data_IF_881243286884
#
_entry.id   IF_881243286884
#
_cell.length_a   1.000
_cell.length_b   1.000
_cell.length_c   1.000
_cell.angle_alpha   90.00
_cell.angle_beta   90.00
_cell.angle_gamma   90.00
#
_symmetry.space_group_name_H-M   'P 1'
#
loop_
_entity.id
_entity.type
_entity.pdbx_description
1 polymer ?
#
# COMPACT_ATOMS: atom_id res chain seq x y z
N UNK A 1 -29.58 -8.38 -39.47
CA UNK A 1 -28.13 -8.11 -39.28
C UNK A 1 -28.31 -7.10 -38.01
N UNK A 2 -27.91 -8.18 -36.48
CA UNK A 2 -27.70 -8.24 -35.03
C UNK A 2 -26.30 -7.35 -35.12
N UNK A 3 -25.80 -6.43 -35.13
CA UNK A 3 -24.63 -5.51 -34.30
C UNK A 3 -24.29 -6.41 -33.06
N UNK A 4 -23.31 -7.42 -33.37
CA UNK A 4 -22.57 -7.45 -32.42
C UNK A 4 -21.77 -6.34 -31.65
N UNK A 5 -22.65 -5.77 -30.70
CA UNK A 5 -22.12 -5.02 -30.14
C UNK A 5 -20.78 -5.36 -29.04
N UNK A 6 -19.81 -5.03 -29.20
CA UNK A 6 -18.56 -5.98 -28.07
C UNK A 6 -18.77 -4.63 -26.97
N UNK A 7 -19.13 -5.42 -26.06
CA UNK A 7 -18.95 -4.75 -24.41
C UNK A 7 -17.19 -4.58 -24.26
N UNK A 8 -16.81 -3.35 -24.00
CA UNK A 8 -15.38 -3.71 -23.45
C UNK A 8 -15.79 -3.15 -22.41
N UNK A 9 -14.93 -4.34 -21.49
CA UNK A 9 -14.81 -4.48 -19.71
C UNK A 9 -13.56 -3.27 -19.20
N UNK A 10 -14.22 -2.70 -18.71
CA UNK A 10 -13.00 -1.74 -18.06
C UNK A 10 -13.04 -2.15 -16.69
N UNK A 11 -12.35 -2.84 -16.04
CA UNK A 11 -11.71 -3.79 -14.72
C UNK A 11 -10.48 -2.90 -14.24
N UNK A 12 -10.40 -2.55 -12.80
CA UNK A 12 -9.26 -2.35 -12.30
C UNK A 12 -8.91 -3.36 -11.53
N UNK A 13 -7.74 -3.93 -11.90
CA UNK A 13 -6.37 -4.61 -11.09
C UNK A 13 -5.74 -3.86 -10.05
N UNK A 14 -6.12 -4.05 -8.89
CA UNK A 14 -5.43 -3.83 -7.91
C UNK A 14 -4.51 -5.36 -7.41
N UNK A 15 -3.05 -5.39 -7.19
CA UNK A 15 -2.29 -5.77 -6.89
C UNK A 15 -2.22 -6.03 -5.21
N UNK A 16 -3.34 -6.47 -4.81
CA UNK A 16 -2.99 -7.37 -3.39
C UNK A 16 -3.19 -8.90 -3.55
N UNK A 17 -1.94 -9.77 -3.75
CA UNK A 17 -2.27 -11.15 -3.21
C UNK A 17 -3.17 -11.28 -1.95
N UNK A 18 -4.22 -12.60 -2.33
CA UNK A 18 -4.79 -12.74 -1.50
C UNK A 18 -4.54 -14.40 -0.98
N UNK A 19 -4.73 -14.22 0.77
CA UNK A 19 -5.02 -15.68 1.31
C UNK A 19 -6.19 -15.81 2.00
N UNK A 20 -6.93 -16.23 2.59
CA UNK A 20 -7.67 -16.62 3.31
C UNK A 20 -7.83 -16.31 5.26
N UNK A 21 -7.52 -15.25 5.52
CA UNK A 21 -7.62 -15.18 7.35
C UNK A 21 -8.85 -14.27 7.66
N UNK A 22 -9.93 -14.44 8.51
CA UNK A 22 -10.89 -14.01 8.92
C UNK A 22 -10.10 -12.96 10.50
N UNK A 23 -10.62 -11.33 9.98
CA UNK A 23 -10.46 -10.68 11.47
C UNK A 23 -11.44 -9.43 11.28
N UNK A 24 -12.35 -9.61 12.27
CA UNK A 24 -13.65 -8.18 11.53
C UNK A 24 -13.01 -6.58 12.26
N UNK A 25 -13.38 -6.05 11.35
CA UNK A 25 -13.01 -4.53 11.74
C UNK A 25 -14.43 -3.94 11.95
N UNK A 26 -14.13 -3.43 12.87
CA UNK A 26 -15.21 -2.13 13.21
C UNK A 26 -14.47 -1.30 12.31
N UNK A 27 -15.54 -0.88 11.47
CA UNK A 27 -15.54 1.15 10.98
C UNK A 27 -15.39 1.64 12.26
N UNK A 28 -13.88 2.11 11.95
CA UNK A 28 -13.10 3.01 12.86
C UNK A 28 -13.98 3.98 13.20
N UNK A 29 -14.39 4.24 14.28
CA UNK A 29 -15.57 5.01 15.06
C UNK A 29 -15.50 6.59 15.32
N UNK A 30 -16.25 6.58 14.05
CA UNK A 30 -17.00 8.33 14.36
C UNK A 30 -18.28 7.96 15.60
N UNK A 31 -17.73 7.65 16.11
CA UNK A 31 -18.66 7.55 17.82
C UNK A 31 -19.04 6.51 18.53
N UNK A 32 -18.69 6.27 19.64
CA UNK A 32 -19.61 5.73 20.70
C UNK A 32 -20.50 4.53 20.82
N UNK A 33 -19.13 3.36 20.96
CA UNK A 33 -19.90 1.96 21.55
C UNK A 33 -20.81 1.36 21.75
N UNK A 34 -21.45 1.54 20.77
CA UNK A 34 -22.37 0.75 20.20
C UNK A 34 -22.55 -0.13 19.33
N UNK A 35 -22.96 -1.24 18.71
CA UNK A 35 -23.25 -2.02 17.79
C UNK A 35 -23.19 -1.15 16.56
N UNK A 36 -22.09 -1.45 15.73
CA UNK A 36 -22.35 0.33 14.65
C UNK A 36 -23.40 -0.49 13.85
N UNK A 37 -24.86 0.66 13.88
CA UNK A 37 -25.73 -0.06 12.73
C UNK A 37 -25.63 1.07 11.96
N UNK A 38 -26.36 1.46 10.92
CA UNK A 38 -26.89 2.37 9.91
C UNK A 38 -28.37 2.51 10.61
N UNK A 39 -28.58 3.55 10.54
CA UNK A 39 -29.97 4.14 11.47
C UNK A 39 -31.15 3.28 9.70
N UNK A 40 -32.15 3.29 9.67
CA UNK A 40 -33.53 3.08 9.13
C UNK A 40 -33.49 4.20 8.14
N UNK A 41 -33.13 5.51 8.88
CA UNK A 41 -33.66 7.01 7.85
C UNK A 41 -32.43 6.46 7.22
N UNK A 42 -31.23 5.82 7.50
CA UNK A 42 -30.25 6.27 6.15
C UNK A 42 -30.24 5.09 5.50
N UNK A 43 -30.30 3.73 6.13
CA UNK A 43 -30.79 3.06 4.84
C UNK A 43 -32.55 3.71 4.22
N UNK A 44 -33.03 3.95 4.25
CA UNK A 44 -33.95 4.51 3.56
C UNK A 44 -33.68 5.01 2.21
N UNK A 45 -32.51 6.15 2.41
CA UNK A 45 -32.18 6.95 2.02
C UNK A 45 -30.74 6.05 0.95
N UNK A 46 -30.18 5.31 1.18
CA UNK A 46 -29.35 4.66 0.19
C UNK A 46 -30.57 3.68 -0.95
N UNK A 47 -31.55 3.12 -0.05
CA UNK A 47 -32.25 2.37 -0.89
C UNK A 47 -32.90 3.59 -1.85
N UNK A 48 -33.37 4.51 -2.02
CA UNK A 48 -34.11 5.53 -2.86
C UNK A 48 -32.90 5.35 -4.20
N UNK A 49 -31.72 5.72 -3.87
CA UNK A 49 -30.65 5.30 -4.98
C UNK A 49 -30.06 3.85 -5.48
N UNK A 50 -30.56 3.23 -4.34
CA UNK A 50 -29.41 1.63 -4.95
C UNK A 50 -30.88 0.95 -4.78
N UNK A 51 -31.70 0.16 -5.18
CA UNK A 51 -33.10 -0.36 -5.01
C UNK A 51 -32.83 -1.57 -4.60
N UNK A 52 -31.57 -2.36 -5.38
CA UNK A 52 -31.24 -3.44 -4.39
C UNK A 52 -31.05 -3.70 -2.73
N UNK A 53 -30.95 -2.22 -2.18
CA UNK A 53 -31.26 -2.49 -0.60
C UNK A 53 -32.68 -2.07 0.22
N UNK A 54 -33.74 -2.15 -0.91
CA UNK A 54 -35.35 -1.73 -0.46
C UNK A 54 -35.26 -2.82 0.79
N UNK A 55 -35.09 -3.96 0.72
CA UNK A 55 -35.38 -4.81 1.92
C UNK A 55 -34.79 -4.37 3.35
N UNK A 56 -33.74 -4.50 2.63
CA UNK A 56 -32.65 -3.15 4.71
C UNK A 56 -33.56 -1.89 4.75
N UNK A 57 -34.12 -1.21 4.08
CA UNK A 57 -34.62 0.13 3.90
C UNK A 57 -35.50 -0.14 5.44
N UNK A 58 -36.79 -0.83 6.01
CA UNK A 58 -37.61 -1.15 6.93
C UNK A 58 -36.61 -1.13 8.28
N UNK A 59 -35.78 -1.06 8.54
CA UNK A 59 -35.42 -1.31 10.10
C UNK A 59 -33.65 -1.06 9.87
N UNK A 60 -33.20 -0.69 11.33
CA UNK A 60 -31.34 -0.26 11.30
C UNK A 60 -31.14 -1.55 10.87
N UNK A 61 -30.01 -1.55 10.11
CA UNK A 61 -28.86 -2.03 9.56
C UNK A 61 -27.95 -2.63 10.26
N UNK A 62 -27.69 -3.40 11.13
CA UNK A 62 -26.20 -3.11 11.96
C UNK A 62 -25.40 -4.21 10.93
N UNK A 63 -23.91 -4.19 10.87
CA UNK A 63 -23.04 -4.36 10.23
C UNK A 63 -22.54 -6.03 10.57
N UNK A 64 -22.60 -6.62 9.64
CA UNK A 64 -22.60 -8.32 10.22
C UNK A 64 -21.03 -9.28 9.44
N UNK A 65 -20.44 -8.38 8.77
CA UNK A 65 -19.27 -8.57 8.15
C UNK A 65 -19.44 -9.44 6.87
N UNK A 66 -20.77 -9.21 6.16
CA UNK A 66 -21.24 -10.02 5.30
C UNK A 66 -20.60 -9.11 3.89
N UNK A 67 -20.77 -9.42 2.75
CA UNK A 67 -20.22 -8.78 1.52
C UNK A 67 -21.07 -7.30 1.67
N UNK A 68 -22.38 -7.52 1.44
CA UNK A 68 -23.70 -6.72 1.45
C UNK A 68 -23.29 -5.70 2.58
N UNK A 69 -22.75 -5.89 3.55
CA UNK A 69 -22.56 -4.85 4.77
C UNK A 69 -20.99 -4.07 4.23
N UNK A 70 -20.11 -4.92 3.98
CA UNK A 70 -19.03 -4.13 3.40
C UNK A 70 -19.48 -3.19 2.21
N UNK A 71 -20.29 -3.56 1.32
CA UNK A 71 -21.24 -2.11 0.33
C UNK A 71 -21.71 -0.93 1.03
N UNK A 72 -22.45 -1.74 2.34
CA UNK A 72 -23.25 -0.57 2.72
C UNK A 72 -22.74 0.18 3.71
N UNK A 73 -21.74 0.05 4.53
CA UNK A 73 -20.30 0.82 5.32
C UNK A 73 -19.27 1.69 4.41
N UNK A 74 -19.21 1.02 3.18
CA UNK A 74 -18.09 1.72 2.08
C UNK A 74 -19.23 3.09 1.49
N UNK A 75 -20.38 2.81 1.47
CA UNK A 75 -21.52 4.19 1.25
C UNK A 75 -21.81 5.02 2.17
N UNK A 76 -21.70 4.86 3.42
CA UNK A 76 -21.74 5.16 4.44
C UNK A 76 -20.82 6.20 4.93
N UNK A 77 -19.49 5.45 4.21
CA UNK A 77 -17.97 6.33 4.67
C UNK A 77 -18.04 7.02 3.62
N UNK A 78 -18.49 7.22 2.30
CA UNK A 78 -18.70 8.61 1.30
C UNK A 78 -19.64 9.42 1.53
N UNK A 79 -20.38 8.92 2.17
CA UNK A 79 -21.87 9.95 2.71
C UNK A 79 -21.59 10.67 3.69
N UNK A 80 -20.87 10.06 5.10
CA UNK A 80 -20.25 10.97 6.13
C UNK A 80 -19.02 11.74 6.11
N UNK A 81 -18.41 10.78 5.57
CA UNK A 81 -17.15 12.03 5.35
C UNK A 81 -17.18 13.24 4.94
N UNK A 82 -16.69 13.87 5.78
CA UNK A 82 -17.27 15.61 5.96
C UNK A 82 -15.51 16.48 5.36
N UNK A 83 -15.19 16.90 4.77
CA UNK A 83 -14.03 17.58 4.56
C UNK A 83 -13.99 19.18 4.15
N UNK A 84 -13.12 19.29 5.28
CA UNK A 84 -12.47 21.14 5.73
C UNK A 84 -12.27 21.76 4.14
N UNK A 85 -12.33 22.93 4.15
CA UNK A 85 -12.28 23.73 2.92
C UNK A 85 -10.85 23.13 1.64
N UNK A 86 -11.18 22.76 0.81
CA UNK A 86 -10.10 22.35 0.17
C UNK A 86 -9.70 23.11 -1.00
N UNK A 87 -8.55 23.32 -0.70
CA UNK A 87 -7.70 24.01 -1.70
C UNK A 87 -6.65 23.20 -2.09
N UNK A 88 -6.84 23.57 -3.69
CA UNK A 88 -6.03 22.73 -4.85
C UNK A 88 -4.68 22.61 -4.39
N UNK A 89 -3.70 21.70 -4.84
CA UNK A 89 -2.13 21.57 -4.38
C UNK A 89 -1.97 22.19 -5.95
N UNK A 90 -0.29 23.19 -5.10
CA UNK A 90 0.76 23.41 -6.12
C UNK A 90 1.27 22.58 -7.60
N UNK A 91 1.06 21.09 -6.87
CA UNK A 91 1.61 20.03 -7.87
C UNK A 91 0.72 19.00 -7.90
N UNK A 92 0.85 18.08 -8.52
CA UNK A 92 -0.69 16.91 -9.20
C UNK A 92 -1.58 16.23 -8.16
N UNK A 93 -0.94 16.43 -7.10
CA UNK A 93 -1.45 15.25 -6.07
C UNK A 93 -3.43 16.03 -5.72
N UNK A 94 -3.07 17.18 -5.87
CA UNK A 94 -5.13 17.28 -5.78
C UNK A 94 -5.18 18.73 -6.73
N UNK A 95 -6.07 18.59 -7.88
CA UNK A 95 -6.52 19.70 -8.53
C UNK A 95 -7.24 20.11 -8.38
N UNK A 96 -8.47 19.15 -7.40
CA UNK A 96 -9.30 19.68 -7.02
C UNK A 96 -10.68 19.86 -7.54
N UNK A 97 -10.62 19.12 -9.04
CA UNK A 97 -11.71 19.58 -10.18
C UNK A 97 -12.59 18.27 -9.77
N UNK A 98 -12.66 17.27 -9.31
CA UNK A 98 -13.80 16.40 -8.54
C UNK A 98 -14.22 16.98 -7.26
N UNK A 99 -14.79 16.26 -7.28
CA UNK A 99 -16.66 16.65 -6.33
C UNK A 99 -16.35 16.91 -5.11
N UNK A 100 -16.74 17.70 -4.75
CA UNK A 100 -16.56 18.60 -3.32
C UNK A 100 -17.21 17.38 -2.00
N UNK A 101 -18.45 16.60 -2.90
CA UNK A 101 -19.36 16.13 -2.12
C UNK A 101 -19.26 14.13 -3.00
N UNK A 102 -18.41 13.52 -2.41
CA UNK A 102 -18.11 12.05 -2.89
C UNK A 102 -19.40 11.01 -3.02
N UNK A 103 -20.54 11.36 -2.27
CA UNK A 103 -22.15 10.93 -2.50
C UNK A 103 -22.55 11.00 -3.61
N UNK A 104 -22.53 12.46 -4.01
CA UNK A 104 -23.41 12.88 -5.00
C UNK A 104 -22.71 12.14 -6.13
N UNK A 105 -21.27 12.79 -6.23
CA UNK A 105 -20.26 12.00 -7.12
C UNK A 105 -20.95 10.65 -7.75
N UNK A 106 -20.84 9.99 -6.92
CA UNK A 106 -20.94 8.44 -7.15
C UNK A 106 -22.05 8.36 -7.97
N UNK A 107 -23.35 8.33 -6.67
CA UNK A 107 -24.55 8.41 -7.11
C UNK A 107 -25.35 9.06 -8.16
N UNK A 108 -24.24 9.95 -8.76
CA UNK A 108 -24.79 11.11 -9.93
C UNK A 108 -23.92 10.32 -11.21
N UNK A 109 -23.27 8.99 -10.64
CA UNK A 109 -22.71 7.97 -11.94
C UNK A 109 -23.39 6.66 -11.77
N UNK A 110 -23.52 5.79 -10.58
CA UNK A 110 -23.49 5.05 -10.17
C UNK A 110 -25.24 4.06 -9.36
N UNK A 111 -26.38 3.67 -10.20
CA UNK A 111 -27.15 3.38 -9.70
C UNK A 111 -27.64 2.04 -9.09
N UNK A 112 -26.95 1.13 -9.65
CA UNK A 112 -27.25 -0.05 -9.32
C UNK A 112 -25.06 -0.66 -8.88
N UNK A 113 -25.50 -1.69 -7.97
CA UNK A 113 -24.26 -2.35 -7.15
C UNK A 113 -24.71 -3.93 -7.15
N UNK A 114 -23.66 -4.88 -8.20
CA UNK A 114 -23.92 -6.22 -8.10
C UNK A 114 -22.93 -6.71 -7.39
N UNK A 115 -23.18 -7.75 -6.65
CA UNK A 115 -21.40 -8.73 -6.28
C UNK A 115 -21.73 -9.79 -7.13
N UNK A 116 -20.64 -10.09 -8.01
CA UNK A 116 -20.02 -10.97 -8.44
C UNK A 116 -19.21 -11.80 -8.30
N UNK A 117 -19.53 -13.18 -8.24
CA UNK A 117 -18.94 -13.99 -7.52
C UNK A 117 -17.38 -14.62 -8.64
N UNK A 118 -17.55 -14.48 -9.77
CA UNK A 118 -16.59 -15.05 -10.67
C UNK A 118 -15.76 -13.47 -11.07
N UNK A 119 -15.28 -12.94 -10.22
CA UNK A 119 -13.97 -12.04 -10.56
C UNK A 119 -12.70 -12.35 -11.04
N UNK A 120 -12.77 -11.88 -12.10
CA UNK A 120 -10.87 -12.40 -12.63
C UNK A 120 -9.93 -12.03 -11.60
N UNK A 121 -8.90 -12.79 -11.53
CA UNK A 121 -7.81 -12.27 -9.83
C UNK A 121 -7.43 -11.11 -10.27
N UNK A 122 -7.33 -10.09 -9.00
CA UNK A 122 -6.56 -9.18 -8.77
C UNK A 122 -7.56 -8.37 -9.36
N UNK A 123 -8.73 -8.38 -9.84
CA UNK A 123 -10.25 -7.54 -9.77
C UNK A 123 -10.55 -7.30 -8.90
N UNK A 124 -11.02 -5.75 -8.31
CA UNK A 124 -11.71 -5.40 -7.22
C UNK A 124 -13.39 -4.93 -7.43
N UNK A 125 -13.53 -4.56 -8.50
CA UNK A 125 -14.59 -3.77 -9.26
C UNK A 125 -14.20 -3.47 -10.39
N UNK A 126 -15.33 -3.28 -11.33
CA UNK A 126 -15.06 -2.85 -12.28
C UNK A 126 -16.88 -2.53 -12.84
N UNK A 127 -16.61 -1.91 -14.30
CA UNK A 127 -18.26 -1.25 -15.01
C UNK A 127 -17.64 -1.86 -16.36
N UNK A 128 -19.11 -2.02 -17.04
CA UNK A 128 -19.05 -1.87 -18.33
C UNK A 128 -19.20 -0.48 -19.15
N UNK A 129 -18.50 -0.09 -20.09
CA UNK A 129 -18.84 0.87 -20.81
C UNK A 129 -19.56 1.13 -21.83
N UNK A 130 -20.43 2.53 -21.62
CA UNK A 130 -21.92 2.11 -22.41
C UNK A 130 -22.94 2.29 -21.80
N UNK A 131 -23.30 2.86 -21.35
CA UNK A 131 -25.19 3.24 -20.69
C UNK A 131 -25.50 2.56 -19.70
N UNK A 132 -24.71 1.22 -19.31
CA UNK A 132 -24.84 0.62 -17.63
C UNK A 132 -24.57 1.35 -16.70
N UNK A 133 -25.10 2.33 -15.46
CA UNK A 133 -24.97 2.52 -14.49
C UNK A 133 -24.37 1.63 -13.02
N UNK A 134 -24.23 0.56 -13.61
CA UNK A 134 -23.98 -0.59 -12.72
C UNK A 134 -22.47 -1.07 -12.78
N UNK A 135 -22.30 -0.73 -11.19
CA UNK A 135 -20.62 -1.40 -10.70
C UNK A 135 -21.01 -2.84 -10.15
N UNK A 136 -19.91 -3.08 -10.58
CA UNK A 136 -19.96 -5.08 -10.36
C UNK A 136 -18.88 -5.15 -9.67
N UNK A 137 -18.94 -5.04 -7.94
CA UNK A 137 -18.19 -5.20 -6.52
C UNK A 137 -17.76 -6.69 -7.09
N UNK A 138 -16.37 -7.31 -6.72
CA UNK A 138 -15.47 -8.54 -6.13
C UNK A 138 -15.71 -8.56 -5.11
N UNK A 139 -15.93 -9.90 -4.24
CA UNK A 139 -16.07 -10.71 -2.92
C UNK A 139 -14.58 -10.20 -2.40
N UNK A 140 -13.39 -10.05 -3.20
CA UNK A 140 -12.15 -10.10 -2.61
C UNK A 140 -11.92 -8.21 -1.73
N UNK A 141 -12.73 -7.44 -2.68
CA UNK A 141 -13.19 -5.91 -2.30
C UNK A 141 -13.87 -6.17 -0.68
N UNK A 142 -14.79 -6.96 -0.70
CA UNK A 142 -15.64 -6.57 0.61
C UNK A 142 -15.62 -7.83 1.29
N UNK A 143 -14.08 -8.38 1.84
CA UNK A 143 -13.50 -8.17 3.09
C UNK A 143 -12.82 -7.40 4.19
N UNK A 144 -12.80 -7.80 5.47
CA UNK A 144 -12.14 -6.61 6.51
C UNK A 144 -10.65 -6.38 6.03
N UNK A 145 -9.76 -6.95 5.11
CA UNK A 145 -8.83 -6.73 4.65
C UNK A 145 -8.45 -5.59 3.32
N UNK A 146 -9.60 -5.21 2.94
CA UNK A 146 -10.19 -3.85 2.83
C UNK A 146 -10.70 -3.07 3.56
N UNK A 147 -10.20 -1.56 3.60
CA UNK A 147 -11.32 -0.99 4.78
C UNK A 147 -12.42 0.03 3.78
N UNK A 148 -13.32 0.39 4.58
CA UNK A 148 -14.54 0.97 3.66
C UNK A 148 -13.85 2.04 2.75
N UNK A 149 -12.59 2.92 3.12
CA UNK A 149 -11.90 3.99 2.73
C UNK A 149 -11.46 3.37 1.41
N UNK A 150 -10.26 2.58 1.53
CA UNK A 150 -9.98 1.46 0.23
C UNK A 150 -10.59 1.40 -0.64
N UNK A 151 -12.70 0.60 -0.20
CA UNK A 151 -13.31 0.44 -1.22
C UNK A 151 -14.14 1.80 -1.61
N UNK A 152 -13.95 2.98 -0.95
CA UNK A 152 -14.41 3.83 -1.25
C UNK A 152 -13.24 4.46 -2.12
N UNK A 153 -12.21 4.37 -2.40
CA UNK A 153 -10.93 5.22 -3.68
C UNK A 153 -11.50 4.00 -4.76
N UNK A 154 -11.98 2.83 -4.68
CA UNK A 154 -12.14 2.35 -6.32
C UNK A 154 -13.86 2.52 -6.37
N UNK A 155 -14.57 2.77 -5.32
CA UNK A 155 -16.06 3.18 -6.09
C UNK A 155 -16.22 4.31 -6.69
N UNK A 156 -15.25 5.75 -6.40
CA UNK A 156 -15.31 6.84 -7.14
C UNK A 156 -14.36 6.40 -8.13
N UNK A 157 -12.91 5.92 -8.11
CA UNK A 157 -12.36 5.27 -9.35
C UNK A 157 -13.61 4.62 -10.31
N UNK A 158 -14.31 3.32 -10.35
CA UNK A 158 -15.12 3.06 -11.37
C UNK A 158 -16.01 3.75 -11.25
N UNK A 159 -16.92 4.36 -10.32
CA UNK A 159 -17.50 5.74 -11.44
C UNK A 159 -16.74 6.60 -12.34
N UNK A 160 -16.02 7.01 -12.19
CA UNK A 160 -15.23 7.93 -13.31
C UNK A 160 -15.24 7.16 -14.26
N UNK A 161 -14.87 5.67 -14.57
CA UNK A 161 -15.51 5.38 -16.16
C UNK A 161 -16.60 5.41 -16.43
N UNK A 162 -17.85 5.74 -16.00
CA UNK A 162 -19.28 5.68 -16.67
C UNK A 162 -18.81 7.25 -17.73
N UNK A 163 -17.85 8.12 -17.14
CA UNK A 163 -17.71 9.41 -17.75
C UNK A 163 -16.74 9.37 -19.39
N UNK A 164 -16.40 8.10 -19.27
CA UNK A 164 -15.62 7.94 -20.59
C UNK A 164 -14.25 7.58 -20.30
N UNK A 165 -13.65 7.86 -19.42
CA UNK A 165 -12.23 6.72 -19.02
C UNK A 165 -11.74 5.76 -18.88
N UNK A 166 -11.02 6.05 -20.07
CA UNK A 166 -10.52 3.89 -20.03
C UNK A 166 -9.25 4.22 -19.47
N UNK A 167 -8.52 2.68 -19.05
CA UNK A 167 -7.57 2.31 -18.91
C UNK A 167 -6.75 2.23 -19.92
N UNK A 168 -4.95 2.13 -19.78
CA UNK A 168 -4.11 1.76 -21.06
C UNK A 168 -3.07 0.85 -20.35
N UNK A 169 -2.45 0.02 -21.02
CA UNK A 169 -1.57 -0.52 -20.46
C UNK A 169 -0.28 0.13 -20.23
N UNK A 170 0.21 -0.27 -19.36
CA UNK A 170 1.16 0.68 -18.99
C UNK A 170 2.78 0.06 -19.58
N UNK A 171 3.40 0.92 -19.91
CA UNK A 171 4.42 -0.03 -20.55
C UNK A 171 6.15 0.41 -19.68
N UNK A 172 5.97 1.15 -18.95
CA UNK A 172 6.78 1.06 -17.66
C UNK A 172 6.61 1.11 -16.24
N UNK A 173 7.45 1.58 -15.39
CA UNK A 173 7.60 1.44 -13.75
C UNK A 173 7.08 0.18 -13.24
N UNK A 174 6.22 0.22 -11.98
CA UNK A 174 6.43 -1.49 -11.34
C UNK A 174 4.99 -1.62 -11.80
N UNK A 175 4.24 -1.48 -12.68
CA UNK A 175 2.69 -1.40 -13.14
C UNK A 175 3.34 -2.27 -14.28
N UNK A 176 4.24 -2.24 -15.09
CA UNK A 176 4.72 -2.82 -16.45
C UNK A 176 4.08 -3.47 -17.04
N UNK A 177 3.59 -3.85 -18.21
CA UNK A 177 3.22 -4.97 -18.81
C UNK A 177 1.28 -5.39 -18.41
N UNK A 178 1.25 -4.89 -17.50
CA UNK A 178 -0.41 -4.61 -16.74
C UNK A 178 -1.59 -4.03 -17.65
N UNK A 179 -2.28 -4.49 -18.67
CA UNK A 179 -3.12 -4.22 -19.32
C UNK A 179 -4.49 -3.50 -18.50
N UNK A 180 -4.73 -2.41 -18.88
CA UNK A 180 -5.98 -1.69 -17.46
C UNK A 180 -5.13 -1.11 -16.46
N UNK A 181 -4.16 -0.85 -15.78
CA UNK A 181 -3.34 -0.66 -15.04
C UNK A 181 -2.36 1.01 -14.66
N UNK A 182 -2.66 1.52 -15.74
CA UNK A 182 -2.43 2.99 -16.01
C UNK A 182 -3.22 4.30 -16.08
N UNK A 183 -2.90 5.01 -16.54
CA UNK A 183 -3.73 6.25 -16.71
C UNK A 183 -2.75 7.06 -17.81
N UNK A 184 -3.01 8.09 -19.10
CA UNK A 184 -2.13 8.45 -19.74
C UNK A 184 -0.69 9.27 -18.64
N UNK A 185 -2.12 10.35 -18.01
CA UNK A 185 -1.50 11.34 -17.46
C UNK A 185 -2.59 11.82 -16.31
N UNK A 186 -1.67 12.04 -15.11
CA UNK A 186 -2.64 12.38 -14.28
C UNK A 186 -3.54 13.51 -14.55
N UNK A 187 -2.87 15.31 -15.00
CA UNK A 187 -3.44 16.07 -15.76
C UNK A 187 -4.65 15.77 -16.21
N UNK A 188 -4.82 14.76 -17.11
CA UNK A 188 -6.18 14.42 -18.29
C UNK A 188 -7.55 13.99 -17.31
N UNK A 189 -7.76 14.04 -15.96
CA UNK A 189 -8.55 13.16 -14.66
C UNK A 189 -8.96 12.28 -14.91
N UNK A 190 -8.00 11.38 -15.53
CA UNK A 190 -8.69 10.02 -15.43
C UNK A 190 -9.70 8.88 -14.31
N UNK A 191 -9.55 7.75 -14.61
CA UNK A 191 -9.97 7.27 -13.16
C UNK A 191 -9.09 6.91 -11.89
N UNK A 192 -7.52 7.10 -12.36
CA UNK A 192 -6.32 7.13 -11.33
C UNK A 192 -6.25 8.28 -10.81
N UNK A 193 -7.01 9.14 -11.47
CA UNK A 193 -6.60 10.61 -10.99
C UNK A 193 -7.53 10.94 -9.67
N UNK A 194 -8.55 10.32 -10.12
CA UNK A 194 -9.76 10.28 -9.30
C UNK A 194 -9.16 9.46 -7.81
N UNK A 195 -8.49 8.53 -7.92
CA UNK A 195 -7.90 7.68 -6.95
C UNK A 195 -6.89 8.75 -5.82
N UNK A 196 -6.12 9.59 -6.59
CA UNK A 196 -4.95 10.18 -6.35
C UNK A 196 -5.53 11.08 -5.24
N UNK A 197 -6.74 11.84 -5.77
CA UNK A 197 -7.26 12.86 -5.85
C UNK A 197 -8.23 12.46 -4.42
N UNK A 198 -8.71 11.09 -4.26
CA UNK A 198 -9.82 10.52 -3.36
C UNK A 198 -8.70 10.23 -2.16
N UNK A 199 -8.01 9.65 -2.03
CA UNK A 199 -6.83 9.59 -1.26
C UNK A 199 -5.91 11.22 -0.46
N UNK A 200 -5.88 11.62 -1.31
CA UNK A 200 -4.86 13.10 -0.63
C UNK A 200 -6.02 14.02 -0.53
N UNK A 201 -7.59 13.70 -0.85
CA UNK A 201 -8.63 14.59 0.35
C UNK A 201 -8.53 13.90 1.45
N UNK A 202 -8.80 12.86 2.01
CA UNK A 202 -8.57 12.03 3.09
C UNK A 202 -7.39 12.60 3.67
N UNK A 203 -6.25 12.48 3.31
CA UNK A 203 -4.74 12.83 4.08
C UNK A 203 -5.26 14.30 4.43
N UNK A 204 -5.74 15.29 3.69
CA UNK A 204 -5.28 16.76 4.31
C UNK A 204 -6.59 16.98 4.51
N UNK A 205 -8.05 16.83 4.18
CA UNK A 205 -9.03 17.51 4.46
C UNK A 205 -9.90 16.94 5.10
N UNK A 206 -9.72 15.77 5.18
CA UNK A 206 -11.23 14.56 6.30
C UNK A 206 -11.23 15.49 7.50
N UNK A 207 -12.55 15.50 8.12
CA UNK A 207 -12.30 16.00 9.76
C UNK A 207 -12.90 14.60 10.34
N UNK A 208 -12.56 14.80 11.58
CA UNK A 208 -12.66 13.25 12.46
C UNK A 208 -11.97 12.30 12.19
N UNK A 209 -10.91 12.46 10.64
CA UNK A 209 -10.51 11.19 10.28
C UNK A 209 -9.00 10.47 11.46
N UNK A 210 -9.13 9.30 11.51
CA UNK A 210 -8.10 8.67 12.68
C UNK A 210 -6.75 9.33 11.88
N UNK A 211 -5.74 9.45 12.79
CA UNK A 211 -4.21 10.07 12.21
C UNK A 211 -3.86 9.06 10.89
N UNK A 212 -3.95 8.00 11.48
CA UNK A 212 -3.18 6.63 11.05
C UNK A 212 -3.92 6.48 9.41
N UNK A 213 -5.36 6.39 9.35
CA UNK A 213 -5.74 6.82 8.29
C UNK A 213 -5.58 7.40 7.24
N UNK A 214 -5.03 9.05 7.83
CA UNK A 214 -4.51 9.96 7.10
C UNK A 214 -3.39 9.30 6.40
N UNK A 215 -2.22 9.28 7.76
CA UNK A 215 -0.95 8.88 6.78
C UNK A 215 -1.15 7.65 6.07
N UNK A 216 -1.66 6.92 5.90
CA UNK A 216 -2.41 5.49 4.86
C UNK A 216 -2.49 6.28 3.98
N UNK A 217 -3.55 7.11 3.74
CA UNK A 217 -4.35 7.70 2.43
C UNK A 217 -3.04 8.73 2.19
N UNK A 218 -2.34 9.55 2.85
CA UNK A 218 -1.00 10.64 2.12
C UNK A 218 -0.02 9.07 1.56
N UNK A 219 0.05 7.91 1.81
CA UNK A 219 0.90 7.19 1.42
C UNK A 219 0.22 6.64 0.06
N UNK A 220 -0.80 6.46 0.03
CA UNK A 220 -1.99 5.33 -0.74
C UNK A 220 -1.70 6.80 -2.10
N UNK A 221 -2.01 7.49 -1.96
CA UNK A 221 -1.95 8.80 -3.16
C UNK A 221 -1.03 9.15 -3.59
N UNK A 222 0.81 9.50 -2.63
CA UNK A 222 1.68 8.94 -3.57
C UNK A 222 1.98 7.63 -4.38
N UNK A 223 1.76 6.26 -3.90
CA UNK A 223 1.87 5.06 -4.39
C UNK A 223 0.72 5.05 -5.62
N UNK A 224 -0.32 5.64 -6.06
CA UNK A 224 -0.63 5.66 -7.25
C UNK A 224 -0.51 6.93 -7.58
N UNK A 225 0.16 7.72 -7.83
CA UNK A 225 0.90 8.96 -8.39
C UNK A 225 1.69 8.76 -9.00
N UNK A 226 3.05 7.28 -8.03
CA UNK A 226 4.05 7.25 -9.00
C UNK A 226 3.97 6.06 -9.99
N UNK A 227 2.84 5.22 -9.63
CA UNK A 227 2.46 3.84 -10.15
C UNK A 227 1.90 3.71 -11.08
N UNK A 228 0.50 4.70 -11.32
CA UNK A 228 -0.67 4.13 -12.23
C UNK A 228 -0.57 5.22 -12.98
N UNK A 229 0.63 5.95 -14.27
CA UNK A 229 0.76 6.75 -15.01
C UNK A 229 1.66 6.57 -15.96
N UNK A 230 1.40 6.57 -17.08
CA UNK A 230 2.82 6.32 -18.29
C UNK A 230 2.85 7.47 -18.11
N UNK A 231 2.80 8.71 -17.72
CA UNK A 231 3.83 10.35 -17.95
C UNK A 231 3.86 10.17 -15.92
N UNK A 232 5.19 10.19 -15.37
CA UNK A 232 4.97 10.58 -14.30
C UNK A 232 4.02 11.63 -13.72
N UNK A 233 3.98 11.46 -12.43
CA UNK A 233 3.03 13.07 -11.95
C UNK A 233 3.99 13.78 -11.14
N UNK A 234 3.93 15.11 -11.12
CA UNK A 234 4.72 16.19 -10.80
C UNK A 234 4.71 16.88 -9.41
N UNK A 235 4.95 15.74 -8.42
CA UNK A 235 4.88 15.62 -7.25
C UNK A 235 5.83 16.28 -6.39
N UNK A 236 5.55 17.37 -5.56
CA UNK A 236 6.56 18.05 -4.29
C UNK A 236 6.96 17.85 -3.22
N UNK A 237 7.98 16.72 -3.34
CA UNK A 237 8.39 15.72 -2.24
C UNK A 237 9.92 15.77 -1.95
N UNK A 238 10.35 15.73 -0.52
CA UNK A 238 11.71 15.50 0.15
C UNK A 238 12.14 14.62 0.37
N UNK A 239 13.17 13.63 0.03
CA UNK A 239 13.30 12.34 0.61
C UNK A 239 14.62 12.69 2.33
N UNK A 240 14.28 11.85 2.92
CA UNK A 240 14.49 11.70 4.18
C UNK A 240 15.05 10.14 4.42
N UNK A 241 15.95 9.73 5.30
CA UNK A 241 15.88 8.50 6.27
C UNK A 241 15.52 8.54 7.77
N UNK A 242 14.29 7.42 7.57
CA UNK A 242 13.63 7.61 9.13
C UNK A 242 14.68 6.14 9.68
N UNK A 243 15.08 6.37 10.59
CA UNK A 243 15.64 6.05 11.70
C UNK A 243 14.68 5.50 12.74
N UNK A 244 15.12 4.05 13.45
CA UNK A 244 14.34 3.54 14.34
C UNK A 244 15.54 3.73 15.32
N UNK A 245 15.33 3.63 16.56
CA UNK A 245 16.46 3.56 17.83
C UNK A 245 16.15 2.47 18.64
N UNK A 246 16.98 1.87 19.34
CA UNK A 246 16.86 0.76 20.91
C UNK A 246 15.93 1.36 21.69
N UNK A 247 16.25 2.40 21.78
CA UNK A 247 14.62 3.55 22.39
C UNK A 247 12.98 3.29 22.07
N UNK A 248 13.28 2.66 20.65
CA UNK A 248 11.74 3.08 20.34
C UNK A 248 11.42 3.95 19.42
N UNK A 249 12.72 5.18 19.42
CA UNK A 249 11.74 6.15 19.05
C UNK A 249 12.30 6.43 17.59
N UNK A 250 11.54 7.13 16.77
CA UNK A 250 11.40 7.43 15.08
C UNK A 250 12.06 8.60 15.43
N UNK A 251 13.31 8.62 14.39
CA UNK A 251 13.79 10.14 13.91
C UNK A 251 14.01 10.56 12.53
N UNK A 252 13.34 11.61 11.90
CA UNK A 252 13.73 12.24 10.43
C UNK A 252 15.44 12.19 10.46
N UNK A 253 15.84 11.62 9.73
CA UNK A 253 17.63 12.19 9.07
C UNK A 253 17.27 12.83 7.45
N UNK A 254 17.60 14.33 7.92
CA UNK A 254 17.68 14.93 6.63
C UNK A 254 18.75 14.74 5.98
N UNK A 255 19.56 14.45 4.94
CA UNK A 255 20.69 13.83 3.99
C UNK A 255 20.77 14.95 3.64
N UNK A 256 20.68 15.93 3.29
CA UNK A 256 21.02 17.01 2.63
C UNK A 256 21.74 18.13 3.29
N UNK A 257 20.90 18.32 5.18
CA UNK A 257 21.08 19.18 5.96
C UNK A 257 22.10 18.68 7.05
N UNK A 258 22.33 17.23 6.79
CA UNK A 258 22.77 16.62 7.78
C UNK A 258 21.68 16.65 9.10
N UNK A 259 20.60 16.82 9.53
CA UNK A 259 20.21 17.26 10.78
C UNK A 259 19.19 16.39 11.36
N UNK A 260 18.98 15.77 12.31
CA UNK A 260 18.21 14.82 13.12
C UNK A 260 16.82 15.16 13.44
N UNK A 261 15.73 14.73 13.06
CA UNK A 261 14.79 15.43 14.25
C UNK A 261 13.83 14.04 14.97
N UNK A 262 13.06 14.52 15.83
CA UNK A 262 12.89 13.62 16.63
C UNK A 262 11.38 13.26 16.13
N UNK A 263 10.38 11.82 15.27
CA UNK A 263 9.30 11.95 14.95
C UNK A 263 8.46 11.59 16.41
N UNK A 264 8.65 10.24 16.31
CA UNK A 264 7.47 9.22 17.58
C UNK A 264 8.34 8.44 18.02
N UNK A 265 7.41 7.17 18.20
CA UNK A 265 7.39 6.07 18.93
C UNK A 265 7.20 4.85 17.67
N UNK A 266 7.62 3.62 17.99
CA UNK A 266 7.59 2.49 17.71
C UNK A 266 6.94 1.72 18.74
N UNK A 267 5.41 0.81 18.40
CA UNK A 267 5.23 -0.08 19.05
C UNK A 267 5.87 -1.34 19.95
N UNK A 268 7.26 -1.79 18.76
CA UNK A 268 8.04 -2.68 18.98
C UNK A 268 9.11 -2.40 18.33
N UNK A 269 10.54 -3.03 18.61
CA UNK A 269 11.39 -3.20 18.05
C UNK A 269 11.27 -4.42 17.08
N UNK A 270 11.62 -4.39 15.90
CA UNK A 270 11.46 -4.97 15.01
C UNK A 270 12.52 -4.43 13.61
N UNK A 271 12.17 -5.44 12.52
CA UNK A 271 12.79 -4.92 11.40
C UNK A 271 11.40 -3.92 10.46
N UNK A 272 11.50 -3.45 9.77
CA UNK A 272 10.62 -2.54 8.76
C UNK A 272 10.84 -2.83 7.26
N UNK A 273 9.87 -3.03 6.90
CA UNK A 273 9.73 -3.46 5.64
C UNK A 273 9.23 -2.85 4.60
N UNK A 274 9.63 -2.22 3.16
CA UNK A 274 8.76 -1.61 2.41
C UNK A 274 7.42 -2.01 1.87
N UNK A 275 6.11 -1.48 1.69
CA UNK A 275 5.30 -1.82 0.37
C UNK A 275 5.37 -0.45 -0.07
N UNK A 276 5.83 -0.34 -1.07
CA UNK A 276 5.93 1.45 -1.65
C UNK A 276 6.07 2.45 -0.83
N UNK A 277 5.40 3.24 -0.44
CA UNK A 277 5.55 4.49 0.57
C UNK A 277 4.96 3.68 2.05
N UNK A 278 4.23 2.88 2.47
CA UNK A 278 3.78 2.57 3.09
C UNK A 278 5.08 1.46 3.95
N UNK A 279 4.93 1.33 5.41
CA UNK A 279 6.10 0.56 6.04
C UNK A 279 5.37 -0.63 6.88
N UNK A 280 5.82 -1.42 7.20
CA UNK A 280 5.73 -2.39 7.86
C UNK A 280 6.33 -2.76 9.13
N UNK A 281 6.01 -3.19 10.44
CA UNK A 281 6.89 -3.64 11.28
C UNK A 281 6.76 -4.72 11.35
N UNK A 282 7.77 -5.80 11.35
CA UNK A 282 7.92 -7.29 11.89
C UNK A 282 8.63 -7.50 13.21
N UNK A 283 8.31 -7.51 14.39
CA UNK A 283 8.56 -7.64 15.42
C UNK A 283 9.95 -8.56 16.01
N UNK A 284 10.62 -8.08 16.35
CA UNK A 284 11.58 -9.06 17.28
C UNK A 284 11.08 -10.04 18.13
N UNK A 285 9.95 -9.75 18.75
CA UNK A 285 8.97 -10.50 19.60
C UNK A 285 7.96 -11.26 18.98
N UNK A 286 8.20 -12.08 18.52
CA UNK A 286 7.73 -13.10 17.34
C UNK A 286 6.00 -13.12 17.99
N UNK A 287 5.52 -12.86 19.39
CA UNK A 287 4.27 -13.04 19.71
C UNK A 287 3.59 -11.48 19.68
N UNK A 288 4.15 -10.77 18.97
CA UNK A 288 3.66 -9.72 18.51
C UNK A 288 3.00 -9.90 16.73
N UNK A 289 2.09 -8.65 16.40
CA UNK A 289 1.85 -8.94 14.78
C UNK A 289 2.54 -7.88 14.26
N UNK A 290 2.98 -8.83 12.79
CA UNK A 290 3.28 -7.38 12.00
C UNK A 290 2.47 -6.36 11.52
N UNK A 291 2.39 -5.57 11.58
CA UNK A 291 0.67 -4.77 10.88
C UNK A 291 2.30 -3.20 10.92
N UNK A 292 1.55 -2.33 9.86
CA UNK A 292 1.41 -1.11 9.32
C UNK A 292 2.22 -0.23 10.52
N UNK A 293 3.32 0.96 10.09
CA UNK A 293 3.69 1.82 11.63
C UNK A 293 3.86 2.72 10.93
N UNK A 294 3.49 3.94 11.44
CA UNK A 294 3.55 5.30 10.97
C UNK A 294 4.07 5.81 11.90
N UNK A 295 5.31 7.25 11.59
CA UNK A 295 6.40 7.21 12.36
C UNK A 295 6.08 8.70 13.09
N UNK A 296 5.22 9.12 13.57
CA UNK A 296 4.57 10.49 14.20
C UNK A 296 3.58 9.94 14.91
N UNK A 297 3.69 9.02 15.78
CA UNK A 297 2.55 8.66 16.85
C UNK A 297 1.33 8.79 16.42
N UNK A 298 0.69 8.40 15.22
CA UNK A 298 -0.26 8.47 14.54
C UNK A 298 -1.16 7.52 14.78
N UNK A 299 -0.77 6.67 15.30
CA UNK A 299 -1.37 4.88 15.79
C UNK A 299 -1.83 3.84 14.85
N UNK A 300 -2.51 3.27 15.21
CA UNK A 300 -2.62 1.73 14.37
C UNK A 300 -3.96 1.98 13.71
N UNK A 301 -3.81 0.92 12.32
CA UNK A 301 -4.95 1.01 11.40
C UNK A 301 -5.35 -1.10 11.84
N UNK A 302 -6.12 -1.22 11.80
CA UNK A 302 -6.51 -2.55 12.18
C UNK A 302 -6.71 -3.34 10.97
N UNK A 303 -6.44 -2.40 9.44
CA UNK A 303 -5.92 -3.63 8.69
C UNK A 303 -4.88 -4.49 8.41
N UNK A 304 -4.67 -5.39 7.37
CA UNK A 304 -3.66 -6.17 7.23
C UNK A 304 -3.01 -5.40 6.25
N UNK A 305 -1.33 -5.71 6.14
CA UNK A 305 -0.71 -4.73 5.16
C UNK A 305 -0.56 -4.97 3.33
N UNK A 306 -0.62 -6.57 3.84
CA UNK A 306 -0.71 -7.43 2.30
C UNK A 306 -0.94 -8.66 2.99
N UNK A 307 -0.73 -10.05 2.57
CA UNK A 307 -1.06 -11.24 2.55
C UNK A 307 -0.14 -11.90 2.86
N UNK A 308 1.31 -11.55 2.64
CA UNK A 308 2.77 -11.98 3.37
C UNK A 308 2.82 -11.98 4.67
N UNK A 309 2.03 -10.39 5.31
CA UNK A 309 1.71 -10.29 6.50
C UNK A 309 0.65 -10.84 7.35
N UNK A 310 -0.39 -11.27 5.98
CA UNK A 310 -1.56 -12.15 7.01
C UNK A 310 -0.93 -13.47 7.31
N UNK A 311 -0.25 -14.03 6.24
CA UNK A 311 0.21 -15.54 6.13
C UNK A 311 1.51 -15.30 7.83
N UNK A 312 2.27 -14.63 7.21
CA UNK A 312 3.04 -14.06 9.17
C UNK A 312 2.25 -14.24 10.26
N UNK A 313 1.18 -13.46 10.27
CA UNK A 313 0.47 -13.20 11.34
C UNK A 313 -0.36 -14.46 11.64
N UNK A 314 -0.69 -15.52 10.96
CA UNK A 314 -0.93 -16.81 11.30
C UNK A 314 -0.51 -17.80 11.61
N UNK A 315 0.80 -17.60 11.76
CA UNK A 315 2.14 -18.39 12.19
C UNK A 315 2.40 -18.39 13.36
N UNK A 316 2.99 -19.41 14.21
CA UNK A 316 3.64 -19.67 15.53
C UNK A 316 4.78 -18.93 15.45
N UNK A 317 5.10 -18.25 16.80
CA UNK A 317 6.03 -17.80 17.27
C UNK A 317 7.36 -18.69 16.85
N UNK A 318 7.80 -20.00 16.51
CA UNK A 318 8.69 -20.76 16.73
C UNK A 318 8.83 -20.50 14.44
N UNK A 319 7.64 -20.48 13.95
CA UNK A 319 7.33 -20.58 12.55
C UNK A 319 7.81 -18.99 12.41
N UNK A 320 7.52 -17.84 12.66
CA UNK A 320 7.91 -16.29 12.60
C UNK A 320 9.11 -16.38 12.80
N UNK A 321 9.78 -16.72 13.90
CA UNK A 321 11.28 -16.75 13.70
C UNK A 321 12.53 -17.61 13.06
N UNK A 322 11.52 -18.09 12.01
CA UNK A 322 12.37 -18.85 11.09
C UNK A 322 12.56 -17.91 9.60
N UNK A 323 11.27 -16.77 9.70
CA UNK A 323 11.84 -15.71 8.50
C UNK A 323 12.54 -14.81 8.85
N UNK A 324 13.34 -14.22 8.19
CA UNK A 324 14.45 -13.36 8.09
C UNK A 324 14.00 -11.51 7.66
N UNK A 325 13.17 -11.84 6.49
CA UNK A 325 13.14 -10.81 5.26
C UNK A 325 11.79 -11.09 4.22
N UNK A 326 11.75 -9.59 4.08
CA UNK A 326 10.32 -9.65 3.00
C UNK A 326 10.91 -8.93 1.79
N UNK A 327 10.86 -9.34 0.81
CA UNK A 327 10.94 -8.35 -0.37
C UNK A 327 9.40 -8.20 -1.20
N UNK A 328 8.64 -7.27 -0.77
CA UNK A 328 7.16 -7.08 -1.17
C UNK A 328 7.57 -5.76 -2.26
N UNK A 329 7.66 -6.62 -4.02
CA UNK A 329 7.74 -5.77 -5.08
C UNK A 329 6.23 -5.58 -5.58
N UNK A 330 5.81 -4.80 -6.81
CA UNK A 330 4.76 -5.11 -7.56
C UNK A 330 4.61 -6.32 -8.04
N UNK A 331 5.67 -6.64 -8.75
CA UNK A 331 5.73 -7.99 -10.03
C UNK A 331 5.89 -9.29 -9.50
N UNK A 332 6.86 -9.24 -8.24
CA UNK A 332 7.21 -10.64 -7.68
C UNK A 332 7.25 -10.08 -5.81
N UNK A 333 7.37 -11.51 -5.13
CA UNK A 333 7.75 -11.09 -4.16
C UNK A 333 8.50 -12.17 -3.15
N UNK A 334 9.57 -12.17 -2.53
CA UNK A 334 9.97 -13.28 -1.70
C UNK A 334 10.18 -13.39 -0.33
N UNK A 335 9.90 -14.17 0.29
CA UNK A 335 9.93 -15.00 1.68
C UNK A 335 11.19 -15.30 1.92
N UNK A 336 12.13 -14.56 2.73
CA UNK A 336 13.74 -14.99 3.03
C UNK A 336 13.36 -15.70 4.31
N UNK A 337 13.76 -16.94 4.42
CA UNK A 337 14.04 -18.28 5.58
C UNK A 337 15.31 -18.08 5.55
N UNK A 338 15.68 -18.54 6.68
CA UNK A 338 17.22 -18.96 7.29
C UNK A 338 17.62 -19.92 6.06
N UNK A 339 17.06 -20.99 5.23
CA UNK A 339 17.70 -21.44 4.97
C UNK A 339 17.37 -22.00 3.20
N UNK A 340 16.21 -21.06 2.70
CA UNK A 340 15.89 -21.00 1.91
C UNK A 340 14.32 -19.78 1.66
N UNK A 341 14.31 -19.36 0.37
CA UNK A 341 13.36 -18.58 -0.22
C UNK A 341 12.14 -19.21 -0.89
N UNK A 342 11.24 -18.62 -0.85
CA UNK A 342 9.89 -18.47 -1.70
C UNK A 342 9.76 -17.17 -1.93
N UNK A 343 9.83 -17.70 -3.45
CA UNK A 343 9.43 -16.64 -4.40
C UNK A 343 7.90 -17.22 -4.81
N UNK A 344 7.25 -15.47 -5.27
CA UNK A 344 5.63 -15.79 -6.22
C UNK A 344 6.37 -14.46 -7.45
N UNK A 345 6.89 -15.45 -8.27
CA UNK A 345 7.17 -14.53 -9.43
C UNK A 345 5.98 -14.29 -10.77
N UNK A 346 4.86 -14.44 -10.58
CA UNK A 346 4.21 -14.18 -11.43
C UNK A 346 3.04 -13.50 -10.67
N UNK A 347 2.66 -11.97 -10.76
CA UNK A 347 1.33 -11.39 -9.94
C UNK A 347 0.32 -11.72 -10.35
N UNK A 348 -0.29 -12.37 -11.18
CA UNK A 348 -1.41 -13.28 -11.73
C UNK A 348 -1.53 -14.57 -11.18
N UNK A 349 -0.59 -15.14 -10.43
CA UNK A 349 -0.42 -16.64 -9.96
C UNK A 349 -0.44 -16.57 -8.86
N UNK A 350 -1.10 -17.38 -7.80
CA UNK A 350 -0.82 -17.76 -6.84
C UNK A 350 0.35 -18.81 -6.31
N UNK A 351 1.07 -19.26 -7.57
CA UNK A 351 1.97 -20.29 -7.55
C UNK A 351 3.36 -19.45 -6.98
N UNK A 352 3.77 -20.05 -6.27
CA UNK A 352 5.14 -20.21 -5.44
C UNK A 352 6.47 -21.12 -6.09
N UNK A 353 7.46 -20.49 -5.81
CA UNK A 353 8.59 -21.75 -6.06
C UNK A 353 10.02 -21.62 -4.80
N UNK A 354 9.97 -22.32 -4.35
CA UNK A 354 11.13 -22.52 -3.38
C UNK A 354 12.26 -22.78 -3.68
N UNK A 355 13.43 -22.11 -3.22
CA UNK A 355 14.77 -22.45 -3.84
C UNK A 355 15.56 -22.59 -2.70
N UNK A 356 16.50 -23.46 -2.20
CA UNK A 356 17.35 -23.53 -1.03
C UNK A 356 19.02 -22.38 -1.55
N UNK A 357 19.34 -22.19 -0.07
CA UNK A 357 20.54 -21.26 -0.16
C UNK A 357 21.60 -22.10 -0.44
N UNK A 358 22.70 -21.58 -1.09
CA UNK A 358 23.65 -22.54 -0.87
C UNK A 358 23.95 -22.82 0.09
N UNK A 359 24.53 -24.35 0.13
CA UNK A 359 25.05 -25.52 1.28
C UNK A 359 26.10 -24.43 2.17
N UNK A 360 25.81 -24.50 3.50
CA UNK A 360 26.75 -24.09 4.33
C UNK A 360 26.37 -22.70 4.57
N UNK A 361 25.34 -22.24 3.92
CA UNK A 361 25.23 -20.64 4.17
C UNK A 361 23.36 -20.65 4.77
N UNK A 362 23.33 -19.66 5.58
CA UNK A 362 22.47 -18.67 6.06
C UNK A 362 22.05 -17.70 5.87
N UNK A 363 20.58 -17.52 5.64
CA UNK A 363 19.58 -15.61 5.23
C UNK A 363 20.59 -14.64 6.47
N UNK A 364 20.72 -13.53 6.16
CA UNK A 364 20.86 -12.83 7.09
C UNK A 364 20.11 -11.84 6.95
N UNK A 365 19.96 -10.80 5.92
CA UNK A 365 18.53 -9.96 5.76
C UNK A 365 19.28 -9.62 4.01
N UNK A 366 18.07 -8.70 3.55
CA UNK A 366 17.87 -8.34 2.11
C UNK A 366 18.57 -6.97 2.68
N UNK A 367 19.40 -6.48 1.41
CA UNK A 367 20.16 -5.27 0.92
C UNK A 367 19.14 -4.54 -0.43
N UNK A 368 19.02 -3.36 -0.65
CA UNK A 368 19.15 -2.49 -1.58
C UNK A 368 19.55 -0.99 -1.91
N UNK A 369 21.11 -1.61 -2.73
CA UNK A 369 22.27 -0.60 -2.49
C UNK A 369 22.08 0.31 -3.96
N UNK A 370 20.77 -0.16 -4.95
CA UNK A 370 20.20 0.62 -5.58
C UNK A 370 19.08 1.40 -5.52
N UNK A 371 18.73 1.64 -4.11
CA UNK A 371 17.37 1.74 -3.58
C UNK A 371 16.28 0.31 -3.33
N UNK A 372 15.16 0.47 -3.06
CA UNK A 372 13.95 -0.22 -2.79
C UNK A 372 13.30 0.48 -4.19
N UNK A 373 12.86 -0.79 -5.04
CA UNK A 373 12.33 -0.25 -6.19
C UNK A 373 11.29 -1.68 -6.38
N UNK A 374 10.04 -1.39 -6.84
CA UNK A 374 9.20 -1.96 -7.06
C UNK A 374 8.83 -3.01 -8.01
N UNK A 375 9.46 -2.24 -8.92
CA UNK A 375 9.51 -2.69 -10.31
C UNK A 375 11.44 -3.29 -10.80
N UNK A 376 11.84 -3.82 -9.34
CA UNK A 376 12.96 -4.17 -9.71
C UNK A 376 12.73 -5.56 -9.78
N UNK A 377 13.76 -6.23 -10.59
CA UNK A 377 13.78 -7.62 -10.70
C UNK A 377 14.53 -8.47 -10.07
N UNK A 378 15.40 -7.86 -8.97
CA UNK A 378 16.53 -7.93 -8.22
C UNK A 378 16.21 -7.38 -7.17
N UNK A 379 16.32 -8.36 -5.87
CA UNK A 379 17.38 -7.80 -4.77
C UNK A 379 18.04 -8.59 -4.38
N UNK A 380 19.05 -7.88 -3.65
CA UNK A 380 20.18 -8.48 -2.94
C UNK A 380 20.45 -9.03 -1.44
N UNK A 381 21.01 -10.40 -1.46
CA UNK A 381 20.71 -11.20 0.07
C UNK A 381 22.03 -11.67 0.22
N UNK A 382 22.15 -10.98 1.62
CA UNK A 382 23.45 -11.33 2.43
C UNK A 382 23.28 -12.91 3.29
N UNK A 383 24.38 -13.30 3.38
CA UNK A 383 24.29 -14.59 4.33
C UNK A 383 24.90 -14.29 5.37
N UNK A 384 24.99 -15.16 6.68
CA UNK A 384 25.81 -14.92 7.91
C UNK A 384 27.36 -14.70 7.77
N UNK A 385 27.59 -15.50 6.63
CA UNK A 385 29.08 -15.35 6.53
C UNK A 385 29.59 -14.29 5.44
N UNK A 386 28.51 -13.21 5.58
CA UNK A 386 28.82 -12.08 4.51
C UNK A 386 29.04 -12.36 2.94
N UNK A 387 28.97 -13.54 2.51
CA UNK A 387 28.49 -13.41 1.18
C UNK A 387 27.52 -12.87 0.65
N UNK A 388 27.51 -12.65 -0.85
CA UNK A 388 26.12 -11.46 -1.30
C UNK A 388 26.02 -12.43 -2.50
N UNK A 389 23.67 -12.55 -2.58
CA UNK A 389 23.57 -13.25 -4.14
C UNK A 389 22.53 -11.96 -4.71
N UNK A 390 22.55 -12.49 -5.58
CA UNK A 390 21.43 -11.52 -6.28
C UNK A 390 20.01 -12.46 -6.40
N UNK A 391 18.97 -12.03 -5.73
CA UNK A 391 17.72 -13.13 -5.96
C UNK A 391 16.67 -12.55 -6.84
N UNK A 392 15.90 -13.23 -7.78
CA UNK A 392 15.36 -12.87 -8.73
C UNK A 392 14.09 -13.29 -9.12
N UNK A 393 13.47 -12.71 -9.38
CA UNK A 393 12.50 -13.39 -10.25
C UNK A 393 12.23 -12.60 -12.01
N UNK A 394 13.60 -13.08 -12.77
CA UNK A 394 13.35 -13.09 -14.11
C UNK A 394 12.61 -13.99 -15.31
N UNK A 395 11.30 -13.20 -15.94
CA UNK A 395 10.73 -13.94 -16.92
C UNK A 395 10.00 -14.82 -16.10
N UNK A 396 9.75 -14.41 -14.69
CA UNK A 396 8.91 -15.69 -13.94
C UNK A 396 9.46 -16.29 -13.50
N UNK A 397 10.73 -16.61 -13.64
CA UNK A 397 11.52 -17.53 -12.69
C UNK A 397 12.11 -17.48 -12.10
N UNK A 398 12.13 -17.59 -10.90
CA UNK A 398 12.95 -17.95 -9.71
C UNK A 398 14.45 -18.01 -9.98
N UNK A 399 15.53 -17.14 -9.71
CA UNK A 399 16.78 -17.37 -9.30
C UNK A 399 17.57 -16.71 -8.23
N UNK A 400 18.24 -17.71 -7.70
CA UNK A 400 19.27 -17.47 -6.23
C UNK A 400 20.93 -17.37 -7.02
N UNK A 401 21.99 -16.26 -7.43
CA UNK A 401 22.93 -16.49 -8.20
C UNK A 401 23.94 -15.42 -7.30
N UNK A 402 24.68 -15.97 -7.22
CA UNK A 402 26.35 -14.73 -6.43
C UNK A 402 26.19 -13.41 -7.02
N UNK A 403 25.94 -13.06 -6.47
CA UNK A 403 26.26 -11.21 -6.69
C UNK A 403 27.56 -10.59 -6.75
N UNK A 404 28.32 -9.88 -8.13
CA UNK A 404 29.23 -9.20 -8.08
C UNK A 404 29.52 -8.08 -7.20
N UNK A 405 28.21 -7.82 -6.66
CA UNK A 405 28.56 -6.71 -5.46
C UNK A 405 29.61 -7.42 -4.42
N UNK A 406 30.35 -6.23 -4.03
CA UNK A 406 31.30 -6.19 -2.89
C UNK A 406 31.22 -5.38 -1.92
N UNK A 407 31.06 -5.30 -0.95
CA UNK A 407 30.77 -4.53 0.56
C UNK A 407 31.87 -4.30 1.18
N UNK A 408 32.67 -2.92 1.52
CA UNK A 408 33.73 -3.03 2.11
C UNK A 408 33.80 -3.76 3.74
N UNK A 409 32.36 -3.63 4.02
CA UNK A 409 32.05 -3.93 5.43
C UNK A 409 30.39 -4.73 5.52
N UNK A 410 30.33 -4.99 6.74
CA UNK A 410 28.86 -6.25 6.85
C UNK A 410 27.68 -5.13 7.51
N UNK A 411 26.54 -4.82 6.30
CA UNK A 411 25.75 -4.22 6.50
C UNK A 411 24.44 -5.13 6.81
N UNK A 412 23.50 -4.48 8.30
CA UNK A 412 22.43 -5.01 7.93
C UNK A 412 21.11 -4.17 7.56
N UNK A 413 21.42 -3.05 7.16
CA UNK A 413 20.46 -2.70 5.94
C UNK A 413 21.07 -2.01 5.10
N UNK A 414 20.58 -1.53 3.67
CA UNK A 414 20.76 -0.21 2.90
C UNK A 414 19.32 0.23 2.03
N UNK A 415 20.15 1.24 2.13
CA UNK A 415 18.69 2.37 1.32
C UNK A 415 19.32 2.95 0.56
N UNK A 416 18.44 4.16 -0.19
CA UNK A 416 18.64 5.12 -1.39
C UNK A 416 17.57 6.02 -0.72
N UNK A 417 18.26 7.36 0.06
CA UNK A 417 17.58 8.53 -0.29
C UNK A 417 18.27 9.81 -0.84
N UNK A 418 17.45 10.70 -1.06
CA UNK A 418 17.97 11.24 -2.02
C UNK A 418 18.94 11.11 -3.10
N UNK A 419 19.40 10.17 -3.91
CA UNK A 419 20.27 10.36 -4.59
C UNK A 419 21.56 9.29 -4.18
N UNK A 420 21.33 9.49 -2.60
CA UNK A 420 22.72 8.83 -1.70
C UNK A 420 22.39 7.73 -1.10
N UNK A 421 23.14 6.85 -1.28
CA UNK A 421 23.39 5.11 -0.51
C UNK A 421 24.01 5.42 1.10
N UNK A 422 22.97 4.66 1.87
CA UNK A 422 23.61 5.16 2.96
C UNK A 422 23.07 2.95 3.80
N UNK A 423 23.70 2.71 4.32
CA UNK A 423 24.23 1.18 4.77
C UNK A 423 24.13 1.48 6.88
N UNK A 424 23.55 1.02 7.32
CA UNK A 424 23.38 0.50 8.88
C UNK A 424 24.15 -1.02 9.30
N UNK A 425 24.99 -0.75 9.89
CA UNK A 425 26.02 -1.56 10.47
C UNK A 425 24.80 -2.48 12.05
N UNK A 426 25.44 -3.59 12.14
CA UNK A 426 24.63 -4.30 13.31
C UNK A 426 25.10 -3.66 14.62
N UNK A 427 26.13 -2.69 14.63
CA UNK A 427 26.11 -1.60 15.83
C UNK A 427 25.71 -0.45 16.06
N UNK A 428 24.87 -0.29 15.37
CA UNK A 428 24.09 0.65 15.15
C UNK A 428 24.66 2.27 14.73
N UNK A 429 25.87 1.91 13.46
CA UNK A 429 25.98 3.17 13.15
C UNK A 429 26.10 3.40 11.62
N UNK A 430 25.45 4.52 11.21
CA UNK A 430 25.52 4.91 9.73
C UNK A 430 26.60 4.80 8.85
N UNK A 431 26.69 4.97 7.65
CA UNK A 431 27.67 4.92 6.67
C UNK A 431 27.11 5.66 5.69
N UNK A 432 27.47 6.41 4.51
CA UNK A 432 27.06 6.90 3.33
C UNK A 432 28.21 6.13 2.28
N UNK A 433 27.36 5.40 1.57
CA UNK A 433 28.47 4.92 0.41
C UNK A 433 28.73 5.28 -1.01
N UNK A 434 29.85 5.55 -1.36
CA UNK A 434 30.22 6.09 -2.33
C UNK A 434 31.37 5.15 -3.33
N UNK A 435 31.00 4.48 -4.25
CA UNK A 435 31.67 3.48 -5.34
C UNK A 435 32.46 3.05 -4.53
N UNK A 436 31.99 1.85 -3.93
CA UNK A 436 33.10 0.82 -3.05
C UNK A 436 33.68 1.17 -2.13
N UNK A 437 33.20 2.40 -1.45
CA UNK A 437 33.80 2.87 0.16
C UNK A 437 33.04 3.29 0.84
N UNK A 438 32.80 3.34 2.26
CA UNK A 438 31.86 3.69 2.95
C UNK A 438 32.47 5.05 3.95
N UNK A 439 31.82 6.17 4.03
CA UNK A 439 32.12 7.26 4.98
C UNK A 439 31.18 7.24 6.15
N UNK A 440 31.68 7.05 7.49
CA UNK A 440 30.67 7.04 8.78
C UNK A 440 30.21 8.51 8.69
N UNK A 441 28.75 8.41 8.89
CA UNK A 441 28.02 9.75 9.11
C UNK A 441 27.73 9.94 10.77
N UNK A 442 28.25 10.88 11.19
CA UNK A 442 28.03 10.63 12.45
C UNK A 442 26.82 12.07 12.87
N UNK A 443 26.42 11.05 14.10
CA UNK A 443 25.05 11.70 14.37
C UNK A 443 24.72 11.53 15.89
N UNK A 444 24.27 12.35 16.87
CA UNK A 444 23.67 12.14 17.95
C UNK A 444 23.51 10.28 18.20
N UNK A 445 22.59 9.99 17.46
CA UNK A 445 22.74 8.37 17.68
C UNK A 445 23.18 7.62 17.36
N UNK A 446 24.45 7.86 16.74
CA UNK A 446 25.27 6.92 16.76
C UNK A 446 25.47 5.55 17.88
N UNK A 447 25.59 4.11 17.50
CA UNK A 447 25.51 3.50 18.47
C UNK A 447 24.18 2.76 19.14
N UNK A 448 23.15 3.37 18.80
CA UNK A 448 21.52 3.51 18.96
C UNK A 448 20.55 2.56 18.04
N UNK A 449 21.04 3.01 16.68
CA UNK A 449 20.31 2.81 15.55
C UNK A 449 20.14 1.53 15.15
N UNK A 450 19.02 0.66 15.38
CA UNK A 450 18.13 -0.69 14.77
C UNK A 450 18.05 -0.72 13.84
N UNK A 451 17.18 0.18 12.91
CA UNK A 451 16.84 0.16 11.55
C UNK A 451 16.51 1.12 10.88
N UNK A 452 16.39 1.64 9.54
CA UNK A 452 16.37 2.57 8.88
C UNK A 452 15.49 2.26 7.39
N UNK A 453 14.98 3.08 7.14
CA UNK A 453 14.14 3.08 6.04
C UNK A 453 14.23 4.64 4.92
N UNK A 454 13.65 4.48 3.68
CA UNK A 454 13.61 5.72 3.19
C UNK A 454 12.34 6.43 3.36
N UNK A 455 12.08 8.04 3.56
CA UNK A 455 10.90 8.46 4.21
C UNK A 455 11.16 9.62 3.17
N UNK A 456 9.72 10.11 2.58
CA UNK A 456 8.92 10.73 1.50
C UNK A 456 8.05 12.15 2.79
N UNK A 457 8.49 13.06 2.55
CA UNK A 457 7.55 14.22 3.05
C UNK A 457 7.37 15.10 1.49
N UNK A 458 5.50 15.23 1.35
CA UNK A 458 5.54 16.14 0.42
C UNK A 458 4.55 17.00 0.72
N UNK A 459 5.06 18.49 0.12
CA UNK A 459 5.08 19.78 0.44
C UNK A 459 3.26 19.85 0.41
N UNK A 460 2.65 19.41 -0.20
CA UNK A 460 0.92 19.40 -0.09
C UNK A 460 0.29 18.78 0.76
N UNK A 461 1.02 17.96 1.69
CA UNK A 461 0.73 17.50 2.90
C UNK A 461 0.95 18.21 4.27
N UNK A 462 1.91 18.38 4.29
CA UNK A 462 2.81 19.30 4.97
C UNK A 462 2.80 20.83 5.20
N UNK A 463 1.93 21.24 4.24
CA UNK A 463 1.98 23.01 4.72
C UNK A 463 0.08 22.98 5.06
N UNK A 464 0.18 23.81 6.05
CA UNK A 464 -1.66 24.31 6.40
C UNK A 464 -2.18 25.29 5.43
#
# INVERSE_FOLDING_TARGET
MMKVINKVLFAVLTFTFLSAAQAGDSVATLGDGKADCVSKAEMQTIAQHFSQFKEQANADYCYDGSHVSNLISSIMFMRKTTFSKMTPSKDELFTGRFASSWWDYFIGRIDTLEIVDNCPKGVVAYVYGFGLRTMFACPMALTDQFSSLDRSSVFMHEARHIDGYPHVTCSKGPRQGIQGACDNRISDGGSYAVTVETYAQLAKFAEGLHPALKAYSRNAAAIYADEAFETPARVARTENLLLLTSALDFHSYNVRTNSVEKLGKAYAAGHMVRRSQHMVMIPTDKNLKAQYIFARNEGEIPQSPSDLITEYNAQTPTEKANLVDLHIGAQWTARVYKNSIRFACDPKSPATTDLQIPNGQASSNLLYPNGYDRAAMVANLVTTTGEMYDISCAGKTASIKASQLKLDQRYTRMYKADGQVFGLTSTGNLYKLDVGRSAPVVTALDGSIIEIMPQQSFEFFETN
#
